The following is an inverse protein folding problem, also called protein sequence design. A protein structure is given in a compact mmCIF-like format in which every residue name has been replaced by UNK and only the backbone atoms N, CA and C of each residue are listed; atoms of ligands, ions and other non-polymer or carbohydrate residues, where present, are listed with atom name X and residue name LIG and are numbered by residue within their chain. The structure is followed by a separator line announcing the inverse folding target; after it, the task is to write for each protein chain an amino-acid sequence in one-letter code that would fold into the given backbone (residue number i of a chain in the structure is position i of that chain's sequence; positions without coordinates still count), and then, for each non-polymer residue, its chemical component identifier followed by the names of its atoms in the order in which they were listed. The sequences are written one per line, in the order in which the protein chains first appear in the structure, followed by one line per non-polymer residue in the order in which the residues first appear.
data_IF_351928561972
#
_entry.id   IF_351928561972
#
_cell.length_a   1.000
_cell.length_b   1.000
_cell.length_c   1.000
_cell.angle_alpha   90.00
_cell.angle_beta   90.00
_cell.angle_gamma   90.00
#
_symmetry.space_group_name_H-M   'P 1'
#
loop_
_entity.id
_entity.type
_entity.pdbx_description
1 polymer ?
#
# COMPACT_ATOMS: atom_id res chain seq x y z
N UNK A 1 -3.11 18.90 10.50
CA UNK A 1 -2.14 18.92 9.29
C UNK A 1 -0.83 19.49 10.04
N UNK A 2 0.19 19.16 10.07
CA UNK A 2 1.35 19.45 10.72
C UNK A 2 2.67 19.34 9.81
N UNK A 3 3.82 19.45 9.71
CA UNK A 3 4.44 19.55 8.79
C UNK A 3 5.98 19.11 9.88
N UNK A 4 6.46 17.82 9.18
CA UNK A 4 7.43 17.19 10.12
C UNK A 4 8.68 17.31 9.25
N UNK A 5 9.42 18.33 9.90
CA UNK A 5 11.06 19.22 9.67
C UNK A 5 12.13 18.01 9.29
N UNK A 6 11.96 16.84 9.97
CA UNK A 6 13.03 15.10 9.87
C UNK A 6 12.75 14.77 8.50
N UNK A 7 11.32 14.72 7.99
CA UNK A 7 10.88 13.53 7.29
C UNK A 7 10.89 14.93 5.61
N UNK A 8 10.56 16.28 5.96
CA UNK A 8 10.39 16.92 5.06
C UNK A 8 8.86 17.00 4.52
N UNK A 9 7.81 16.44 5.18
CA UNK A 9 6.73 16.50 4.53
C UNK A 9 5.76 16.74 5.38
N UNK A 10 4.23 16.91 4.88
CA UNK A 10 2.95 17.20 5.76
C UNK A 10 2.69 15.57 5.91
N UNK A 11 2.49 15.52 8.04
CA UNK A 11 1.90 14.29 8.27
C UNK A 11 0.26 14.79 8.26
N UNK A 12 -0.27 13.61 7.93
CA UNK A 12 -1.79 13.25 7.88
C UNK A 12 -1.89 12.11 8.82
N UNK A 13 -3.16 12.59 9.74
CA UNK A 13 -3.51 11.67 10.61
C UNK A 13 -5.05 11.18 10.76
N UNK A 14 -5.19 9.82 10.30
CA UNK A 14 -6.70 9.47 10.83
C UNK A 14 -6.68 8.62 11.48
N UNK A 15 -7.84 8.35 12.57
CA UNK A 15 -8.41 7.22 13.22
C UNK A 15 -9.54 6.46 12.78
N UNK A 16 -9.71 5.79 12.03
CA UNK A 16 -10.75 4.86 10.95
C UNK A 16 -12.14 4.32 11.68
N UNK A 17 -11.24 3.65 13.04
CA UNK A 17 -11.73 2.86 14.22
C UNK A 17 -10.96 3.02 15.51
N UNK A 18 -11.85 2.87 16.52
CA UNK A 18 -11.41 3.01 18.38
C UNK A 18 -10.20 1.81 17.90
N UNK A 19 -9.45 1.92 18.34
CA UNK A 19 -7.78 1.45 18.59
C UNK A 19 -6.66 1.79 17.19
N UNK A 20 -7.16 2.48 16.09
CA UNK A 20 -6.43 2.20 15.04
C UNK A 20 -6.30 3.85 14.71
N UNK A 21 -4.61 4.12 14.61
CA UNK A 21 -4.24 5.38 13.72
C UNK A 21 -3.44 4.89 12.86
N UNK A 22 -3.96 5.98 11.52
CA UNK A 22 -3.21 5.90 10.29
C UNK A 22 -2.21 6.82 10.10
N UNK A 23 -1.35 7.14 9.68
CA UNK A 23 -0.19 8.10 9.58
C UNK A 23 0.06 8.52 8.51
N UNK A 24 0.23 9.02 7.31
CA UNK A 24 0.77 9.61 5.91
C UNK A 24 1.64 10.51 6.20
N UNK A 25 2.75 10.63 5.46
CA UNK A 25 3.80 11.51 5.17
C UNK A 25 3.92 12.11 3.55
N UNK A 26 3.12 13.41 3.24
CA UNK A 26 2.57 13.56 2.53
C UNK A 26 3.53 15.02 1.65
N UNK A 27 4.76 15.09 0.97
CA UNK A 27 5.46 15.99 0.13
C UNK A 27 4.65 17.33 -0.41
N UNK A 28 4.53 18.40 -0.84
CA UNK A 28 4.45 19.83 -1.40
C UNK A 28 4.09 19.53 -2.90
N UNK A 29 4.55 18.64 -3.64
CA UNK A 29 4.61 17.75 -4.82
C UNK A 29 3.11 17.10 -5.05
N UNK A 30 2.59 16.22 -3.55
CA UNK A 30 1.92 15.17 -3.75
C UNK A 30 2.47 13.90 -3.36
N UNK A 31 3.94 13.71 -3.54
CA UNK A 31 4.92 12.73 -3.12
C UNK A 31 4.25 12.23 -1.78
N UNK A 32 3.56 10.46 -1.76
CA UNK A 32 3.69 10.22 -0.09
C UNK A 32 5.20 9.37 0.02
N UNK A 33 5.94 9.77 1.03
CA UNK A 33 7.21 9.57 1.51
C UNK A 33 7.26 7.78 2.45
N UNK A 34 5.98 8.23 3.14
CA UNK A 34 5.59 7.14 4.35
C UNK A 34 3.95 6.97 4.70
N UNK A 35 4.08 5.83 5.20
CA UNK A 35 2.73 5.49 5.75
C UNK A 35 2.69 4.57 7.28
N UNK A 36 2.54 4.97 8.15
CA UNK A 36 1.99 3.86 9.43
C UNK A 36 1.01 3.38 10.12
N UNK A 37 0.64 2.50 10.10
CA UNK A 37 -0.52 2.24 11.04
C UNK A 37 -0.41 1.66 12.48
N UNK A 38 -0.73 2.00 13.22
CA UNK A 38 -1.03 1.62 14.79
C UNK A 38 -2.18 1.19 15.16
N UNK A 39 -2.53 -0.12 15.64
CA UNK A 39 -3.42 -0.32 16.34
C UNK A 39 -3.00 -0.95 17.60
N UNK A 40 -3.95 -0.22 18.66
CA UNK A 40 -3.78 -0.47 20.44
C UNK A 40 -2.50 -0.47 20.78
N UNK A 41 -2.32 1.14 20.30
CA UNK A 41 -0.89 1.54 20.32
C UNK A 41 0.68 0.51 20.25
N UNK A 42 0.10 -0.52 19.13
CA UNK A 42 1.25 -0.93 19.02
C UNK A 42 1.70 -0.81 17.21
N UNK A 43 2.62 -0.71 16.95
CA UNK A 43 3.33 -0.64 15.21
C UNK A 43 2.64 -2.01 14.63
N UNK A 44 1.27 -1.70 13.55
CA UNK A 44 1.20 -2.89 12.66
C UNK A 44 2.02 -3.12 11.36
N UNK A 45 1.93 -1.99 11.07
CA UNK A 45 2.80 -1.80 9.62
C UNK A 45 3.80 -0.44 9.41
N UNK A 46 4.48 -0.04 9.03
CA UNK A 46 4.98 0.84 7.95
C UNK A 46 5.78 0.34 6.91
N UNK A 47 5.19 1.91 6.07
CA UNK A 47 5.51 1.65 4.58
C UNK A 47 6.42 3.06 5.03
N UNK A 48 7.68 2.54 3.52
CA UNK A 48 8.12 3.41 3.05
C UNK A 48 8.38 3.47 1.56
N UNK A 49 8.28 4.53 1.21
CA UNK A 49 7.59 4.45 -0.65
C UNK A 49 9.54 5.11 -1.50
N UNK A 50 9.80 4.69 -1.95
CA UNK A 50 11.26 5.23 -2.35
C UNK A 50 10.95 5.45 -4.02
N UNK A 51 10.80 6.71 -4.30
CA UNK A 51 10.93 7.08 -5.77
C UNK A 51 12.55 7.50 -6.40
N UNK A 52 11.95 7.26 -7.54
CA UNK A 52 13.21 7.58 -8.82
C UNK A 52 13.00 9.31 -8.92
N UNK A 53 14.13 10.29 -9.28
CA UNK A 53 14.00 11.28 -9.44
C UNK A 53 13.14 11.43 -10.36
N UNK A 54 12.06 12.50 -10.21
CA UNK A 54 10.82 12.79 -11.58
C UNK A 54 10.01 12.12 -12.08
N UNK A 55 9.96 10.86 -11.43
CA UNK A 55 8.72 10.04 -10.81
C UNK A 55 8.03 10.65 -10.23
N UNK A 56 6.24 10.05 -10.12
CA UNK A 56 5.41 10.43 -9.58
C UNK A 56 4.65 9.39 -8.96
N UNK A 57 5.95 7.68 -9.54
CA UNK A 57 5.06 6.47 -8.63
C UNK A 57 6.81 6.09 -8.41
N UNK A 58 6.04 5.29 -6.89
CA UNK A 58 7.35 4.59 -6.37
C UNK A 58 7.70 3.26 -7.14
N UNK A 59 9.64 3.79 -6.89
CA UNK A 59 10.14 1.88 -7.75
C UNK A 59 9.93 1.51 -6.71
N UNK A 60 10.20 1.38 -5.83
CA UNK A 60 10.07 0.46 -4.72
C UNK A 60 9.14 0.83 -3.42
N UNK A 61 9.08 -0.27 -2.38
CA UNK A 61 7.76 -0.10 -1.09
C UNK A 61 8.74 -1.14 -0.02
N UNK A 62 8.81 -0.37 1.11
CA UNK A 62 9.24 -1.27 1.91
C UNK A 62 8.48 -1.13 2.95
N UNK A 63 8.01 -2.70 3.56
CA UNK A 63 7.32 -2.86 4.40
C UNK A 63 7.83 -3.43 6.12
N UNK A 64 7.56 -2.68 6.53
CA UNK A 64 8.22 -3.49 7.90
C UNK A 64 6.89 -3.67 9.24
N UNK A 65 6.67 -4.91 10.04
CA UNK A 65 5.79 -5.33 10.47
C UNK A 65 6.40 -5.66 11.61
N UNK A 66 5.99 -4.85 12.94
CA UNK A 66 6.50 -5.51 14.04
C UNK A 66 5.59 -6.38 14.64
N UNK A 67 4.52 -6.73 14.66
CA UNK A 67 3.22 -8.10 14.77
C UNK A 67 3.68 -9.33 14.25
N UNK A 68 4.54 -9.07 13.38
CA UNK A 68 4.77 -10.48 12.35
C UNK A 68 6.35 -10.57 12.28
N UNK A 69 7.15 -9.47 12.79
CA UNK A 69 8.82 -9.12 12.69
C UNK A 69 8.90 -9.44 11.35
N UNK A 70 8.13 -8.85 10.22
CA UNK A 70 8.82 -9.32 8.95
C UNK A 70 9.19 -7.94 8.16
N UNK A 71 9.63 -7.78 7.42
CA UNK A 71 10.46 -7.09 6.54
C UNK A 71 9.88 -7.17 5.36
N UNK A 72 9.24 -6.59 4.30
CA UNK A 72 9.59 -6.70 2.73
C UNK A 72 9.85 -5.81 2.23
N UNK A 73 10.08 -6.02 0.90
CA UNK A 73 10.71 -5.13 -0.23
C UNK A 73 9.82 -5.16 -1.33
N UNK A 74 8.69 -4.07 -1.86
CA UNK A 74 8.23 -4.69 -2.98
C UNK A 74 8.72 -3.61 -4.16
N UNK A 75 9.40 -4.35 -5.33
CA UNK A 75 9.96 -3.45 -6.09
C UNK A 75 9.29 -3.72 -7.54
N UNK A 76 8.86 -2.97 -8.13
CA UNK A 76 7.72 -2.39 -9.34
C UNK A 76 9.23 -2.19 -10.29
N UNK A 77 8.69 -3.31 -11.19
CA UNK A 77 9.42 -3.22 -12.86
C UNK A 77 9.42 -2.61 -13.56
N UNK A 78 7.87 -2.94 -13.78
CA UNK A 78 7.37 -2.17 -15.21
C UNK A 78 6.07 -1.54 -14.67
N UNK A 79 5.67 -0.53 -15.02
CA UNK A 79 4.05 0.46 -14.82
C UNK A 79 3.52 0.84 -15.75
N UNK A 80 2.44 0.40 -16.68
CA UNK A 80 1.66 1.05 -17.54
C UNK A 80 0.19 1.39 -17.08
N UNK A 81 0.39 2.88 -17.68
CA UNK A 81 -0.81 3.46 -17.63
C UNK A 81 -1.80 3.47 -18.85
N UNK A 82 -2.95 3.54 -18.58
CA UNK A 82 -3.90 3.67 -19.66
C UNK A 82 -3.80 1.98 -20.13
N UNK A 83 -3.57 0.96 -19.83
CA UNK A 83 -4.05 -0.18 -20.03
C UNK A 83 -5.67 -0.65 -20.22
N UNK A 84 -6.18 -0.81 -21.02
CA UNK A 84 -7.22 -1.49 -21.33
C UNK A 84 -7.78 -2.81 -20.81
N UNK A 85 -8.41 -2.66 -19.49
CA UNK A 85 -8.92 -4.06 -18.71
C UNK A 85 -10.21 -4.45 -19.22
N UNK A 86 -10.93 -5.77 -19.26
CA UNK A 86 -11.72 -5.87 -19.59
C UNK A 86 -12.53 -6.58 -18.27
N UNK A 87 -13.69 -6.52 -18.87
CA UNK A 87 -14.43 -7.34 -17.28
C UNK A 87 -13.63 -8.76 -17.16
N UNK A 88 -13.25 -9.29 -18.01
CA UNK A 88 -13.05 -10.38 -18.23
C UNK A 88 -11.39 -10.60 -17.21
N UNK A 89 -11.08 -9.84 -17.06
CA UNK A 89 -9.73 -9.53 -16.47
C UNK A 89 -9.92 -9.74 -15.03
N UNK A 90 -11.16 -9.36 -14.24
CA UNK A 90 -11.75 -9.46 -13.29
C UNK A 90 -12.51 -10.55 -12.40
N UNK A 91 -12.92 -11.47 -13.59
CA UNK A 91 -13.61 -12.56 -13.63
C UNK A 91 -12.36 -13.60 -12.76
N UNK A 92 -12.83 -14.30 -12.23
CA UNK A 92 -11.61 -15.46 -11.52
C UNK A 92 -11.45 -16.72 -12.41
N UNK A 93 -10.77 -16.65 -12.37
CA UNK A 93 -10.03 -17.47 -13.67
C UNK A 93 -10.88 -19.31 -12.99
N UNK A 94 -12.13 -19.50 -14.09
CA UNK A 94 -12.44 -20.82 -14.25
C UNK A 94 -11.83 -22.39 -14.20
N UNK A 95 -10.08 -22.13 -14.81
CA UNK A 95 -9.56 -23.40 -15.30
C UNK A 95 -8.37 -23.34 -14.60
N UNK A 96 -7.65 -23.17 -14.07
CA UNK A 96 -5.97 -23.47 -12.83
C UNK A 96 -6.54 -23.74 -11.78
N UNK A 97 -5.55 -24.89 -11.62
CA UNK A 97 -5.81 -25.97 -10.21
C UNK A 97 -5.57 -25.19 -8.95
N UNK A 98 -5.72 -23.83 -8.50
CA UNK A 98 -5.70 -23.42 -7.37
C UNK A 98 -6.79 -23.82 -6.70
N UNK A 99 -7.24 -24.45 -5.71
CA UNK A 99 -7.90 -24.45 -4.98
C UNK A 99 -8.73 -23.40 -4.44
N UNK A 100 -9.72 -22.63 -5.23
CA UNK A 100 -10.63 -21.78 -4.15
C UNK A 100 -11.73 -22.42 -4.29
N UNK A 101 -12.59 -22.80 -2.41
CA UNK A 101 -13.76 -23.14 -2.40
C UNK A 101 -14.92 -22.13 -3.43
N UNK A 102 -15.77 -23.17 -4.14
CA UNK A 102 -16.85 -22.62 -4.93
C UNK A 102 -16.79 -21.99 -5.82
N UNK A 103 -16.65 -22.76 -7.33
CA UNK A 103 -17.29 -22.02 -8.15
C UNK A 103 -18.82 -22.52 -8.08
N UNK A 104 -19.37 -21.99 -7.92
CA UNK A 104 -20.77 -22.17 -7.62
C UNK A 104 -21.07 -22.72 -9.26
N UNK A 105 -21.71 -24.48 -9.17
CA UNK A 105 -22.34 -24.77 -10.22
C UNK A 105 -23.94 -23.98 -10.29
N UNK A 106 -23.83 -23.29 -11.00
CA UNK A 106 -25.38 -23.19 -11.79
C UNK A 106 -25.72 -23.95 -13.09
N UNK A 107 -26.58 -24.57 -12.91
CA UNK A 107 -27.42 -25.67 -13.63
C UNK A 107 -27.34 -25.16 -15.19
#
# INVERSE_FOLDING_TARGET
MAFDRKIGAYLLEQAPKHGTLVRMWIREDGQVVGAERTMDGKLDYRIKFQFSKGKSIPGALEFQSDIDSTNATVKIQSFELNQQFGDEDWEPPCNTNFRWLECLEDE
#
